data_IF_393197187414
#
_entry.id   IF_393197187414
#
_cell.length_a   1.000
_cell.length_b   1.000
_cell.length_c   1.000
_cell.angle_alpha   90.00
_cell.angle_beta   90.00
_cell.angle_gamma   90.00
#
_symmetry.space_group_name_H-M   'P 1'
#
loop_
_entity.id
_entity.type
_entity.pdbx_description
1 polymer ?
#
# COMPACT_ATOMS: atom_id res chain seq x y z
N UNK A 1 -9.68 0.96 38.88
CA UNK A 1 -8.75 0.45 37.45
C UNK A 1 -9.38 1.34 36.40
N UNK A 2 -8.27 1.78 35.60
CA UNK A 2 -8.22 2.37 35.07
C UNK A 2 -8.52 0.98 33.52
N UNK A 3 -9.43 1.11 32.92
CA UNK A 3 -9.53 0.30 32.37
C UNK A 3 -9.18 0.87 30.90
N UNK A 4 -7.78 0.15 29.89
CA UNK A 4 -7.48 0.31 28.75
C UNK A 4 -8.30 0.20 27.20
N UNK A 5 -8.87 1.46 26.89
CA UNK A 5 -9.42 1.58 25.59
C UNK A 5 -8.93 0.47 24.49
N UNK A 6 -9.78 -0.64 23.87
CA UNK A 6 -9.20 -1.67 23.36
C UNK A 6 -9.80 -1.32 21.92
N UNK A 7 -9.40 -1.24 20.76
CA UNK A 7 -9.23 -1.07 19.13
C UNK A 7 -9.16 -2.44 18.36
N UNK A 8 -10.25 -3.25 17.93
CA UNK A 8 -10.12 -4.72 17.28
C UNK A 8 -10.24 -4.33 15.81
N UNK A 9 -9.87 -4.22 14.62
CA UNK A 9 -9.84 -4.25 13.25
C UNK A 9 -10.02 -5.33 12.59
N UNK A 10 -10.47 -5.57 11.82
CA UNK A 10 -10.45 -6.55 10.81
C UNK A 10 -9.77 -6.53 9.53
N UNK A 11 -9.00 -7.54 9.51
CA UNK A 11 -7.72 -7.08 7.99
C UNK A 11 -8.32 -8.16 7.26
N UNK A 12 -8.45 -7.35 5.94
CA UNK A 12 -8.30 -8.54 5.14
C UNK A 12 -7.50 -8.63 3.62
N UNK A 13 -7.37 -9.17 2.35
CA UNK A 13 -6.68 -9.02 1.58
C UNK A 13 -5.13 -9.08 1.55
N UNK A 14 -4.45 -9.49 2.94
CA UNK A 14 -2.81 -10.01 3.10
C UNK A 14 -3.27 -11.49 2.74
N UNK A 15 -2.64 -12.42 1.77
CA UNK A 15 -2.61 -12.83 1.37
C UNK A 15 -1.35 -13.70 1.89
N UNK A 16 -0.57 -14.95 1.62
CA UNK A 16 0.75 -15.58 1.30
C UNK A 16 1.82 -15.32 2.59
N UNK A 17 1.44 -14.94 3.81
CA UNK A 17 2.21 -14.71 4.76
C UNK A 17 1.61 -15.08 6.36
N UNK A 18 2.16 -15.46 7.12
CA UNK A 18 2.08 -16.10 8.54
C UNK A 18 3.19 -15.59 9.50
N UNK A 19 2.85 -14.82 10.26
CA UNK A 19 4.02 -14.46 11.21
C UNK A 19 4.14 -15.27 12.91
N UNK A 20 4.88 -15.75 13.19
CA UNK A 20 5.75 -16.27 14.21
C UNK A 20 6.22 -15.79 15.31
N UNK A 21 6.35 -16.26 16.27
CA UNK A 21 6.56 -15.34 17.82
C UNK A 21 6.21 -14.34 18.00
N UNK A 22 5.61 -13.96 17.55
CA UNK A 22 4.38 -12.69 17.60
C UNK A 22 3.74 -12.40 18.94
N UNK A 23 3.87 -11.34 19.39
CA UNK A 23 3.82 -10.70 20.63
C UNK A 23 3.51 -9.01 20.19
N UNK A 24 2.61 -8.41 21.43
CA UNK A 24 2.09 -7.34 21.19
C UNK A 24 3.76 -6.58 21.37
N UNK A 25 3.03 -5.34 20.40
CA UNK A 25 4.39 -4.65 20.05
C UNK A 25 4.18 -3.07 20.99
N UNK A 26 5.47 -2.60 22.11
CA UNK A 26 4.90 -1.29 22.71
C UNK A 26 5.34 -0.20 20.94
N UNK A 27 4.59 0.38 21.76
CA UNK A 27 4.37 1.90 20.86
C UNK A 27 5.14 3.15 21.66
N UNK A 28 6.05 3.60 21.53
CA UNK A 28 6.54 4.74 21.63
C UNK A 28 5.67 5.85 21.37
N UNK A 29 4.88 6.42 21.69
CA UNK A 29 3.67 6.94 21.54
C UNK A 29 2.85 7.49 22.87
N UNK A 30 2.35 9.05 22.54
CA UNK A 30 1.22 9.45 24.15
C UNK A 30 -0.05 8.77 23.58
N UNK A 31 -0.20 8.54 22.39
CA UNK A 31 -2.02 7.70 22.01
C UNK A 31 -2.21 6.46 22.62
N UNK A 32 -1.00 5.43 21.76
CA UNK A 32 -0.64 4.28 21.20
C UNK A 32 -0.14 3.62 22.55
N UNK A 33 -0.19 2.41 23.60
CA UNK A 33 0.37 1.39 24.16
C UNK A 33 0.80 0.36 23.37
N UNK A 34 -0.27 -0.27 23.13
CA UNK A 34 0.76 -1.36 22.16
C UNK A 34 -0.15 -1.73 20.93
N UNK A 35 0.33 -2.47 19.91
CA UNK A 35 -0.08 -2.87 18.49
C UNK A 35 0.14 -4.20 18.64
N UNK A 36 -0.28 -5.15 17.81
CA UNK A 36 -0.43 -6.92 18.00
C UNK A 36 -1.32 -7.20 16.37
N UNK A 37 -0.57 -7.30 15.07
CA UNK A 37 -0.69 -8.01 14.19
C UNK A 37 -1.16 -9.42 14.22
N UNK A 38 -2.27 -9.78 14.32
CA UNK A 38 -2.46 -11.87 14.44
C UNK A 38 -1.53 -12.41 13.60
N UNK A 39 -1.50 -13.56 13.88
CA UNK A 39 -0.72 -14.78 13.15
C UNK A 39 -0.95 -14.31 11.47
N UNK A 40 -2.48 -14.86 11.56
CA UNK A 40 -2.31 -14.76 9.67
C UNK A 40 -3.26 -13.88 9.15
N UNK A 41 -2.63 -12.32 10.11
CA UNK A 41 -2.60 -11.40 9.32
C UNK A 41 -4.20 -10.40 8.65
N UNK A 42 -5.46 -11.18 9.55
CA UNK A 42 -6.81 -11.19 9.77
C UNK A 42 -7.10 -9.90 10.89
N UNK A 43 -6.01 -9.40 11.55
CA UNK A 43 -6.67 -8.66 12.81
C UNK A 43 -5.72 -7.62 13.16
N UNK A 44 -6.21 -6.65 13.52
CA UNK A 44 -5.34 -5.55 13.86
C UNK A 44 -5.78 -5.35 15.54
N UNK A 45 -4.97 -5.38 16.33
CA UNK A 45 -5.44 -5.20 17.74
C UNK A 45 -4.84 -3.95 18.26
N UNK A 46 -5.45 -2.87 18.93
CA UNK A 46 -4.77 -1.69 19.38
C UNK A 46 -5.40 -1.39 20.50
N UNK A 47 -3.78 -1.30 21.64
CA UNK A 47 -4.31 -1.12 22.88
C UNK A 47 -3.93 0.62 22.89
N UNK A 48 -4.54 1.39 23.78
CA UNK A 48 -4.28 2.91 24.22
C UNK A 48 -4.09 3.22 25.43
N UNK A 49 -3.26 4.22 25.53
CA UNK A 49 -2.60 4.84 26.91
C UNK A 49 -3.84 5.08 27.93
N UNK A 50 -3.21 4.67 28.91
CA UNK A 50 -4.52 5.11 29.85
C UNK A 50 -4.90 6.28 30.30
N UNK A 51 -5.98 6.47 30.21
CA UNK A 51 -7.23 7.35 30.26
C UNK A 51 -7.16 8.57 28.67
N UNK A 52 -6.71 7.46 27.96
CA UNK A 52 -6.93 7.86 26.12
C UNK A 52 -8.57 7.45 25.31
N UNK A 53 -8.84 8.64 24.96
CA UNK A 53 -11.02 8.11 24.38
C UNK A 53 -10.47 8.11 23.42
N UNK A 54 -10.59 6.94 22.38
CA UNK A 54 -10.99 6.71 20.96
C UNK A 54 -11.85 7.67 20.47
N UNK A 55 -12.89 8.03 20.74
CA UNK A 55 -13.74 9.36 20.24
C UNK A 55 -13.19 11.04 20.31
N UNK A 56 -12.23 10.90 21.38
CA UNK A 56 -11.95 12.54 21.53
C UNK A 56 -10.50 12.53 20.29
N UNK A 57 -9.79 11.28 20.03
CA UNK A 57 -8.54 11.33 19.43
C UNK A 57 -8.48 10.53 17.89
N UNK A 58 -9.43 10.50 17.05
CA UNK A 58 -9.95 9.21 16.30
C UNK A 58 -9.14 9.88 14.74
N UNK A 59 -9.21 11.03 14.54
CA UNK A 59 -8.03 11.81 13.66
C UNK A 59 -7.05 11.07 14.02
N UNK A 60 -6.23 11.21 14.62
CA UNK A 60 -4.75 11.41 15.25
C UNK A 60 -4.46 9.43 15.09
N UNK A 61 -5.65 8.69 15.61
CA UNK A 61 -5.33 7.25 16.34
C UNK A 61 -5.18 6.33 14.69
N UNK A 62 -6.70 7.28 14.04
CA UNK A 62 -7.09 6.83 12.55
C UNK A 62 -5.69 6.57 11.72
N UNK A 63 -5.39 7.94 11.52
CA UNK A 63 -4.06 8.69 10.59
C UNK A 63 -2.81 7.49 10.99
N UNK A 64 -2.32 7.05 12.57
CA UNK A 64 -1.51 6.23 12.70
C UNK A 64 -1.18 4.75 12.29
N UNK A 65 -2.66 4.48 12.29
CA UNK A 65 -3.06 2.97 11.96
C UNK A 65 -2.85 2.94 9.99
N UNK A 66 -3.64 4.40 9.38
CA UNK A 66 -3.22 3.98 8.08
C UNK A 66 -1.70 3.91 7.80
N UNK A 67 -0.71 4.54 7.77
CA UNK A 67 0.58 4.41 7.93
C UNK A 67 1.11 3.28 8.14
N UNK A 68 0.67 2.61 9.28
CA UNK A 68 0.47 0.82 9.55
C UNK A 68 -0.10 0.02 8.41
N UNK A 69 -1.04 0.15 7.80
CA UNK A 69 -1.40 -0.16 6.82
C UNK A 69 -0.85 -0.10 5.26
N UNK A 70 -0.78 1.42 5.17
CA UNK A 70 0.54 1.82 3.58
C UNK A 70 1.53 1.26 4.29
N UNK A 71 2.37 1.04 4.90
CA UNK A 71 3.77 0.26 5.13
C UNK A 71 3.27 -0.76 4.86
N UNK A 72 2.05 -1.43 5.44
CA UNK A 72 1.94 -3.38 5.08
C UNK A 72 1.85 -3.18 3.89
N UNK A 73 1.12 -2.54 2.62
CA UNK A 73 1.15 -3.09 1.56
C UNK A 73 1.90 -2.22 0.73
N UNK A 74 2.56 -1.38 1.32
CA UNK A 74 3.81 -0.65 0.17
C UNK A 74 5.17 -1.65 0.77
N UNK A 75 5.26 -2.20 1.88
CA UNK A 75 6.73 -2.68 2.20
C UNK A 75 6.86 -3.89 2.80
N UNK A 76 5.70 -4.52 2.86
CA UNK A 76 5.82 -6.33 3.47
C UNK A 76 6.27 -7.08 2.23
N UNK A 77 6.40 -8.06 2.21
CA UNK A 77 6.41 -9.12 0.97
C UNK A 77 4.69 -9.57 1.31
N UNK A 78 3.97 -9.75 1.31
CA UNK A 78 2.76 -9.90 1.54
C UNK A 78 2.00 -10.25 0.12
N UNK A 79 1.43 -10.87 -0.68
CA UNK A 79 0.35 -10.86 -1.64
C UNK A 79 -0.52 -10.29 -1.16
N UNK A 80 -1.33 -8.81 -1.72
CA UNK A 80 -2.22 -8.61 -1.48
C UNK A 80 -3.48 -8.20 -2.65
N UNK A 81 -4.80 -8.58 -2.27
CA UNK A 81 -5.66 -9.39 -2.74
C UNK A 81 -6.70 -7.89 -2.17
N UNK A 82 -6.78 -7.06 -2.47
CA UNK A 82 -7.61 -5.94 -2.15
C UNK A 82 -7.82 -5.80 -0.17
N UNK A 83 -6.63 -5.33 -0.09
CA UNK A 83 -6.25 -5.09 1.69
C UNK A 83 -7.36 -4.33 1.90
N UNK A 84 -7.90 -4.19 2.85
CA UNK A 84 -9.18 -3.69 3.63
C UNK A 84 -8.44 -3.64 5.20
N UNK A 85 -8.67 -2.48 5.65
CA UNK A 85 -8.83 -2.21 7.40
C UNK A 85 -10.04 -2.12 7.90
N UNK A 86 -11.08 -2.59 8.56
CA UNK A 86 -12.22 -2.24 9.41
C UNK A 86 -12.37 -2.29 10.52
N UNK A 87 -12.83 -1.30 11.10
CA UNK A 87 -12.92 -0.82 12.80
C UNK A 87 -14.32 -1.88 13.00
N UNK A 88 -13.92 -3.37 13.64
CA UNK A 88 -15.03 -3.97 14.16
C UNK A 88 -15.61 -3.39 15.90
N UNK A 89 -14.66 -3.40 16.22
CA UNK A 89 -14.54 -3.10 17.60
C UNK A 89 -14.26 -2.61 18.80
N UNK A 90 -14.59 -1.20 19.60
CA UNK A 90 -14.17 -0.38 20.21
C UNK A 90 -15.10 -0.81 21.56
N UNK A 91 -13.89 -1.41 22.59
CA UNK A 91 -13.72 -1.41 24.32
C UNK A 91 -13.62 -0.25 24.86
N UNK A 92 -14.62 0.55 25.47
CA UNK A 92 -14.06 1.84 26.14
C UNK A 92 -15.00 1.98 27.26
N UNK A 93 -14.45 2.30 28.89
CA UNK A 93 -15.46 2.34 29.97
C UNK A 93 -16.64 1.63 29.79
N UNK A 94 -16.47 -0.23 30.40
CA UNK A 94 -17.58 -1.13 30.09
C UNK A 94 -18.59 -1.25 29.02
N UNK A 95 -18.27 0.05 28.30
CA UNK A 95 -19.37 0.01 26.86
C UNK A 95 -18.44 -0.94 25.49
N UNK A 96 -18.96 -1.72 25.04
CA UNK A 96 -18.29 -2.61 23.76
C UNK A 96 -19.45 -2.11 22.59
N UNK A 97 -18.92 -0.84 21.56
CA UNK A 97 -19.43 -0.91 20.35
C UNK A 97 -18.87 -2.10 19.14
N UNK A 98 -19.99 -2.53 18.33
CA UNK A 98 -19.28 -3.60 17.58
C UNK A 98 -19.94 -3.41 16.02
N UNK A 99 -19.50 -3.38 14.91
CA UNK A 99 -19.93 -3.37 13.75
C UNK A 99 -19.76 -4.78 13.05
N UNK A 100 -20.87 -5.30 12.11
CA UNK A 100 -20.63 -6.38 11.52
C UNK A 100 -20.05 -6.01 10.05
N UNK A 101 -19.26 -6.99 9.71
CA UNK A 101 -18.82 -7.14 7.83
C UNK A 101 -18.56 -8.11 7.79
N UNK A 102 -19.45 -8.46 6.70
CA UNK A 102 -19.63 -10.14 6.08
C UNK A 102 -19.42 -10.08 4.71
N UNK A 103 -18.17 -10.67 4.19
CA UNK A 103 -17.28 -10.62 3.10
C UNK A 103 -17.32 -12.01 2.67
N UNK A 104 -17.68 -12.80 1.16
CA UNK A 104 -17.25 -14.36 1.12
C UNK A 104 -16.62 -14.11 -0.08
N UNK A 105 -15.01 -14.97 -0.30
CA UNK A 105 -14.68 -15.21 -1.05
C UNK A 105 -13.72 -16.63 -1.14
N UNK A 106 -13.81 -17.06 -2.47
CA UNK A 106 -12.76 -18.45 -2.83
C UNK A 106 -11.29 -17.77 -3.37
N UNK A 107 -10.24 -18.55 -2.17
CA UNK A 107 -8.75 -18.10 -2.80
C UNK A 107 -7.97 -19.67 -2.45
N UNK A 108 -6.96 -19.68 -3.36
CA UNK A 108 -5.56 -20.65 -2.99
C UNK A 108 -4.63 -20.30 -2.51
N UNK A 109 -4.23 -20.12 -1.27
CA UNK A 109 -3.28 -19.43 -1.20
C UNK A 109 -2.22 -20.43 -0.78
N UNK A 110 -0.47 -20.17 -1.06
CA UNK A 110 0.58 -20.46 -0.40
C UNK A 110 1.12 -19.92 0.56
N UNK A 111 1.40 -20.24 1.63
CA UNK A 111 1.44 -19.44 2.67
C UNK A 111 2.56 -20.01 3.02
N UNK A 112 3.82 -19.05 3.48
CA UNK A 112 5.16 -18.59 3.98
C UNK A 112 5.29 -18.08 5.47
N UNK A 113 6.08 -18.47 6.47
CA UNK A 113 6.41 -18.48 7.30
C UNK A 113 7.51 -17.08 7.92
N UNK A 114 7.41 -16.23 8.79
CA UNK A 114 7.98 -15.61 8.83
C UNK A 114 8.28 -14.80 10.16
N UNK A 115 9.50 -14.55 11.03
CA UNK A 115 9.67 -13.99 12.09
C UNK A 115 8.61 -12.42 12.23
N UNK A 116 7.50 -12.25 13.46
CA UNK A 116 6.83 -11.41 13.63
C UNK A 116 7.82 -9.81 13.76
N UNK A 117 9.28 -9.76 14.42
CA UNK A 117 9.91 -8.65 13.96
C UNK A 117 10.01 -8.27 12.33
N UNK A 118 10.26 -9.03 11.87
CA UNK A 118 10.76 -8.52 10.55
C UNK A 118 9.92 -7.48 9.66
N UNK A 119 8.17 -8.10 9.84
CA UNK A 119 7.18 -6.93 9.79
C UNK A 119 6.94 -5.56 10.55
N UNK A 120 7.15 -6.08 11.80
CA UNK A 120 7.30 -4.85 12.73
C UNK A 120 8.17 -3.36 12.60
N UNK A 121 9.43 -4.38 12.46
CA UNK A 121 10.74 -3.34 12.03
C UNK A 121 10.26 -2.52 10.27
N UNK A 122 9.40 -3.24 9.84
CA UNK A 122 9.32 -2.96 8.38
C UNK A 122 8.00 -1.72 8.19
N UNK A 123 6.76 -2.07 9.44
CA UNK A 123 6.00 -1.37 9.21
C UNK A 123 5.21 -0.03 9.96
N UNK A 124 6.16 -0.22 11.61
CA UNK A 124 5.97 0.15 12.48
C UNK A 124 7.13 1.49 12.14
N UNK A 125 8.25 1.28 12.49
CA UNK A 125 9.35 1.84 12.36
C UNK A 125 9.83 2.73 11.12
N UNK A 126 9.32 2.45 9.99
CA UNK A 126 9.25 3.03 8.79
C UNK A 126 8.91 4.23 8.72
N UNK A 127 9.31 5.94 8.30
CA UNK A 127 8.87 6.85 8.22
C UNK A 127 8.04 6.83 7.17
N UNK A 128 7.28 8.00 7.31
CA UNK A 128 6.67 8.10 5.68
C UNK A 128 6.18 9.97 6.06
N UNK A 129 6.18 10.92 4.96
CA UNK A 129 5.38 12.23 5.02
C UNK A 129 4.13 12.11 4.51
N UNK A 130 3.25 11.16 5.66
CA UNK A 130 1.81 11.21 5.79
C UNK A 130 1.04 12.36 6.14
N UNK A 131 1.71 12.94 7.30
CA UNK A 131 1.35 14.15 8.02
C UNK A 131 1.31 15.41 7.11
N UNK A 132 2.13 15.23 6.36
CA UNK A 132 2.60 16.75 5.61
C UNK A 132 1.54 16.60 4.15
N UNK A 133 1.72 15.40 3.91
CA UNK A 133 0.78 15.64 2.19
C UNK A 133 -0.45 14.07 2.43
N UNK A 134 -1.26 14.43 3.57
CA UNK A 134 -2.40 13.27 3.70
C UNK A 134 -3.05 13.22 2.45
N UNK A 135 -3.25 14.17 1.28
CA UNK A 135 -4.59 14.19 0.66
C UNK A 135 -3.67 13.39 -0.93
N UNK A 136 -2.69 13.30 -0.83
CA UNK A 136 -1.74 12.48 -2.04
C UNK A 136 -1.73 11.06 -1.12
N UNK A 137 -0.83 10.85 0.15
CA UNK A 137 -1.44 9.33 0.76
C UNK A 137 -2.46 9.05 0.57
N UNK A 138 -3.42 9.56 0.52
CA UNK A 138 -5.27 8.74 0.42
C UNK A 138 -5.42 8.50 -1.09
N UNK A 139 -4.88 9.49 -1.86
CA UNK A 139 -5.16 9.22 -3.56
C UNK A 139 -4.12 7.88 -3.79
N UNK A 140 -3.24 7.71 -2.92
CA UNK A 140 -2.42 6.35 -3.67
C UNK A 140 -2.52 5.20 -2.73
N UNK A 141 -3.24 5.61 -1.18
CA UNK A 141 -3.68 4.85 -0.55
C UNK A 141 -5.24 3.70 -1.43
N UNK A 142 -6.41 4.43 -1.50
CA UNK A 142 -7.58 4.26 -2.78
C UNK A 142 -7.12 3.95 -4.10
N UNK A 143 -5.84 4.02 -4.82
CA UNK A 143 -5.64 3.76 -5.78
C UNK A 143 -4.66 2.24 -5.58
N UNK A 144 -4.13 1.82 -4.54
CA UNK A 144 -3.78 0.61 -4.16
C UNK A 144 -5.14 -0.60 -3.61
N UNK A 145 -6.27 0.28 -3.39
CA UNK A 145 -7.12 -0.82 -2.71
C UNK A 145 -8.03 -1.08 -4.10
N UNK A 146 -7.43 -0.76 -5.58
CA UNK A 146 -8.66 -1.44 -7.15
C UNK A 146 -8.55 -2.37 -6.96
N UNK A 147 -9.07 -3.17 -7.22
CA UNK A 147 -9.26 -4.71 -8.00
C UNK A 147 -8.21 -4.87 -9.28
N UNK A 148 -8.24 -3.48 -9.85
CA UNK A 148 -7.62 -3.89 -11.45
C UNK A 148 -6.23 -3.58 -11.19
N UNK A 149 -5.14 -4.68 -11.46
CA UNK A 149 -3.63 -4.30 -11.49
C UNK A 149 -3.48 -3.53 -12.82
N UNK A 150 -4.17 -3.15 -13.21
CA UNK A 150 -3.82 -2.06 -15.01
C UNK A 150 -4.29 -1.01 -13.92
N UNK A 151 -5.72 -0.74 -13.66
CA UNK A 151 -5.66 0.62 -13.05
C UNK A 151 -4.95 1.75 -12.01
N UNK A 152 -4.58 0.57 -10.87
CA UNK A 152 -3.44 0.77 -10.32
C UNK A 152 -2.19 1.40 -11.28
N UNK A 153 -1.81 0.32 -11.91
CA UNK A 153 -0.79 0.84 -12.36
C UNK A 153 -0.60 2.20 -13.13
N UNK A 154 -1.76 2.39 -14.36
CA UNK A 154 -1.60 3.33 -14.96
C UNK A 154 -2.08 4.74 -14.02
N UNK A 155 -2.64 4.42 -12.44
CA UNK A 155 -3.02 5.80 -11.58
C UNK A 155 -1.78 5.99 -11.12
N UNK A 156 -0.96 5.17 -10.66
CA UNK A 156 0.55 5.19 -9.56
C UNK A 156 0.97 5.84 -10.50
N UNK A 157 1.42 5.18 -11.40
CA UNK A 157 2.25 5.97 -13.31
C UNK A 157 1.76 7.49 -13.04
N UNK A 158 0.69 7.82 -13.36
CA UNK A 158 0.15 9.17 -13.97
C UNK A 158 0.18 10.06 -12.61
N UNK A 159 0.15 9.42 -11.68
CA UNK A 159 -0.06 10.19 -10.42
C UNK A 159 2.38 10.42 -10.04
N UNK A 160 3.09 9.82 -9.95
CA UNK A 160 4.02 9.66 -10.60
C UNK A 160 4.76 10.75 -11.65
N UNK A 161 3.97 10.60 -12.68
CA UNK A 161 4.52 11.95 -13.79
C UNK A 161 3.81 13.10 -13.40
N UNK A 162 2.78 13.54 -12.77
CA UNK A 162 2.38 14.69 -12.34
C UNK A 162 3.22 15.21 -11.24
N UNK A 163 3.68 14.28 -10.15
CA UNK A 163 4.90 15.21 -9.03
C UNK A 163 6.00 15.07 -9.49
N UNK A 164 6.70 14.30 -11.52
CA UNK A 164 7.76 15.07 -11.44
C UNK A 164 7.99 16.10 -12.29
N UNK A 165 6.76 16.27 -12.88
CA UNK A 165 5.85 17.24 -13.50
C UNK A 165 5.97 18.71 -13.00
N UNK A 166 5.92 19.01 -11.61
CA UNK A 166 5.94 20.07 -10.74
C UNK A 166 6.63 21.22 -11.45
N UNK A 167 6.81 22.49 -11.06
CA UNK A 167 6.90 23.54 -11.63
C UNK A 167 7.76 23.09 -13.21
N UNK A 168 7.43 22.06 -14.08
CA UNK A 168 7.70 22.21 -15.33
C UNK A 168 6.33 22.68 -15.92
N UNK A 169 6.88 23.12 -17.71
CA UNK A 169 5.72 23.74 -18.50
C UNK A 169 4.47 22.81 -18.90
N UNK A 170 4.36 21.34 -18.63
CA UNK A 170 4.17 20.43 -18.90
C UNK A 170 3.77 18.98 -18.64
N UNK A 171 3.10 18.20 -18.36
CA UNK A 171 3.20 17.00 -17.90
C UNK A 171 3.34 15.99 -18.37
N UNK A 172 4.46 15.42 -18.79
CA UNK A 172 4.99 14.52 -19.90
C UNK A 172 5.42 13.15 -19.23
N UNK A 173 5.15 12.18 -19.59
CA UNK A 173 6.31 10.96 -19.50
C UNK A 173 7.76 11.42 -19.55
N UNK A 174 8.55 11.98 -20.63
CA UNK A 174 9.99 12.45 -20.59
C UNK A 174 10.34 12.72 -19.02
N UNK A 175 9.45 13.10 -18.17
CA UNK A 175 9.83 14.08 -17.47
C UNK A 175 10.00 12.86 -16.02
N UNK A 176 9.27 11.94 -16.16
CA UNK A 176 9.50 10.15 -15.46
C UNK A 176 11.10 9.75 -16.28
N UNK A 177 11.05 9.71 -17.37
CA UNK A 177 12.26 8.80 -17.99
C UNK A 177 13.17 9.71 -17.51
N UNK A 178 13.61 11.00 -17.50
CA UNK A 178 14.72 11.49 -17.23
C UNK A 178 15.28 11.60 -15.67
N UNK A 179 14.29 11.67 -14.88
CA UNK A 179 14.71 11.17 -13.57
C UNK A 179 15.07 10.22 -13.33
N UNK A 180 14.26 8.91 -13.94
CA UNK A 180 14.58 7.60 -13.76
C UNK A 180 15.81 7.18 -14.07
N UNK A 181 16.12 7.80 -15.42
CA UNK A 181 17.82 7.89 -15.85
C UNK A 181 18.94 8.85 -14.95
N UNK A 182 18.37 9.71 -13.90
CA UNK A 182 19.50 10.10 -13.63
C UNK A 182 19.72 9.85 -12.35
N UNK A 183 18.42 8.86 -11.63
CA UNK A 183 18.67 8.24 -10.91
C UNK A 183 18.68 6.94 -10.51
N UNK A 184 19.39 6.05 -11.83
CA UNK A 184 19.54 4.97 -12.20
C UNK A 184 19.97 4.06 -10.69
N UNK A 185 20.99 4.48 -10.26
CA UNK A 185 21.36 3.49 -9.28
C UNK A 185 20.32 3.53 -7.74
N UNK A 186 19.53 4.30 -7.30
CA UNK A 186 18.82 4.48 -6.31
C UNK A 186 18.07 3.52 -7.01
N UNK A 187 17.03 2.93 -7.93
CA UNK A 187 15.83 2.39 -8.82
C UNK A 187 16.77 0.95 -9.61
N UNK A 188 17.45 0.50 -9.47
CA UNK A 188 18.29 -0.97 -9.56
C UNK A 188 17.40 -1.66 -10.62
N UNK A 189 15.85 -1.43 -10.00
CA UNK A 189 15.30 -2.95 -10.78
C UNK A 189 14.52 -2.26 -12.35
N UNK A 190 14.74 -0.75 -12.43
CA UNK A 190 14.38 0.00 -13.62
C UNK A 190 15.18 -0.49 -14.92
N UNK A 191 14.16 -0.76 -15.57
CA UNK A 191 15.53 -1.41 -17.04
C UNK A 191 15.28 0.01 -17.87
N UNK A 192 16.20 -0.05 -18.78
CA UNK A 192 15.91 0.86 -19.81
C UNK A 192 15.39 -0.27 -21.79
N UNK A 193 14.93 0.32 -22.12
CA UNK A 193 14.43 -0.30 -23.41
C UNK A 193 14.85 0.40 -24.66
N UNK A 194 14.58 -0.02 -25.97
CA UNK A 194 14.50 1.12 -26.81
C UNK A 194 13.50 1.18 -27.38
N UNK A 195 13.16 2.39 -27.44
CA UNK A 195 11.50 2.85 -27.91
C UNK A 195 10.76 2.32 -29.10
N UNK A 196 9.98 1.99 -29.47
CA UNK A 196 9.07 1.87 -29.78
C UNK A 196 8.57 2.53 -31.12
N UNK A 197 8.64 3.76 -30.75
CA UNK A 197 8.11 5.11 -31.72
C UNK A 197 9.13 4.99 -32.98
N UNK A 198 8.79 4.43 -34.25
CA UNK A 198 9.59 5.00 -35.13
C UNK A 198 9.96 5.83 -35.62
N UNK A 199 11.09 6.05 -36.25
CA UNK A 199 11.88 7.30 -36.46
C UNK A 199 12.62 7.99 -35.28
N UNK A 200 12.70 7.24 -33.89
CA UNK A 200 12.72 7.66 -32.81
C UNK A 200 14.57 7.00 -32.11
N UNK A 201 15.22 7.66 -31.15
CA UNK A 201 16.84 6.65 -31.15
C UNK A 201 16.89 7.16 -29.44
N UNK A 202 15.88 6.84 -29.11
CA UNK A 202 15.94 6.80 -27.55
C UNK A 202 15.22 5.86 -26.38
N UNK A 203 15.88 5.29 -25.35
CA UNK A 203 15.64 4.47 -24.89
C UNK A 203 14.01 5.07 -24.01
N UNK A 204 13.17 4.36 -23.44
CA UNK A 204 12.47 4.21 -22.33
C UNK A 204 12.31 3.25 -21.29
N UNK A 205 12.56 3.93 -19.75
CA UNK A 205 12.42 3.17 -18.74
C UNK A 205 11.09 2.11 -18.77
N UNK A 206 11.26 0.72 -18.17
CA UNK A 206 10.22 0.04 -17.77
C UNK A 206 8.89 0.28 -17.43
N UNK A 207 9.23 1.02 -16.89
CA UNK A 207 7.34 1.87 -16.30
C UNK A 207 6.88 2.32 -17.58
N UNK A 208 7.62 3.19 -18.88
CA UNK A 208 7.19 4.23 -19.44
C UNK A 208 6.33 3.11 -20.52
N UNK A 209 7.62 2.17 -20.70
CA UNK A 209 7.26 1.43 -21.78
C UNK A 209 6.06 0.34 -21.58
N UNK A 210 5.43 0.08 -20.02
CA UNK A 210 4.62 -0.82 -19.81
C UNK A 210 3.27 -0.30 -19.97
N UNK A 211 3.48 1.13 -19.56
CA UNK A 211 1.93 1.89 -19.98
C UNK A 211 2.24 2.35 -21.08
N UNK A 212 2.85 2.65 -22.22
CA UNK A 212 2.67 3.22 -23.12
C UNK A 212 2.31 1.56 -24.24
N UNK A 213 2.61 0.42 -23.40
CA UNK A 213 1.94 -1.05 -24.16
C UNK A 213 0.18 -0.62 -23.54
N UNK A 214 0.09 -0.37 -22.43
CA UNK A 214 -1.00 -0.70 -22.40
C UNK A 214 -2.35 0.45 -22.87
N UNK A 215 -1.84 1.76 -23.15
CA UNK A 215 -2.20 2.72 -23.69
C UNK A 215 -2.29 2.02 -25.22
N UNK A 216 -1.98 1.58 -25.78
CA UNK A 216 -1.62 0.82 -27.17
C UNK A 216 -2.85 0.00 -27.78
N UNK A 217 -2.67 -1.30 -26.32
CA UNK A 217 -3.80 -1.80 -26.36
C UNK A 217 -5.19 -1.37 -26.13
N UNK A 218 -5.68 -0.37 -25.35
CA UNK A 218 -6.64 0.29 -25.87
C UNK A 218 -7.17 1.20 -26.39
N UNK A 219 -6.13 2.12 -27.32
CA UNK A 219 -6.16 2.43 -28.53
C UNK A 219 -6.39 1.64 -29.53
N UNK A 220 -5.77 0.28 -29.61
CA UNK A 220 -6.42 -0.42 -30.88
C UNK A 220 -7.50 -1.42 -30.58
N UNK A 221 -7.99 -1.12 -29.45
CA UNK A 221 -8.91 -2.18 -29.21
C UNK A 221 -8.67 -3.68 -28.74
N UNK A 222 -7.54 -3.63 -28.47
CA UNK A 222 -6.59 -5.30 -28.81
C UNK A 222 -7.08 -5.96 -26.89
N UNK A 223 -8.05 -6.26 -26.82
CA UNK A 223 -8.33 -7.02 -25.57
C UNK A 223 -7.83 -8.29 -24.99
N UNK A 224 -6.64 -9.09 -25.82
CA UNK A 224 -5.84 -9.94 -25.58
C UNK A 224 -4.87 -9.39 -25.56
N UNK A 225 -3.66 -8.39 -25.75
CA UNK A 225 -3.05 -7.96 -25.49
C UNK A 225 -3.23 -7.08 -24.00
N UNK A 226 -3.98 -6.49 -23.96
CA UNK A 226 -4.81 -6.13 -22.65
C UNK A 226 -4.48 -6.91 -21.27
N UNK A 227 -5.47 -8.02 -21.39
CA UNK A 227 -5.84 -9.22 -20.62
C UNK A 227 -4.13 -9.31 -20.38
N UNK A 228 -3.40 -9.93 -20.93
CA UNK A 228 -1.81 -10.56 -21.20
C UNK A 228 -0.93 -9.46 -20.47
N UNK A 229 -1.15 -7.69 -20.67
CA UNK A 229 0.04 -6.98 -19.88
C UNK A 229 -1.10 -7.04 -18.13
N UNK A 230 -2.28 -7.23 -18.14
CA UNK A 230 -2.99 -7.19 -16.75
C UNK A 230 -2.26 -8.38 -15.96
N UNK A 231 -2.27 -9.17 -16.81
CA UNK A 231 -1.73 -10.76 -15.95
C UNK A 231 0.00 -10.58 -15.43
N UNK A 232 0.67 -9.78 -16.41
CA UNK A 232 2.20 -9.44 -15.85
C UNK A 232 2.57 -8.44 -14.74
N UNK A 233 1.37 -7.56 -14.51
CA UNK A 233 1.41 -6.55 -13.36
C UNK A 233 1.19 -7.31 -12.41
N UNK A 234 2.66 -7.80 -11.35
CA UNK A 234 2.66 -8.72 -10.04
C UNK A 234 2.04 -6.90 -8.89
N UNK A 235 2.05 -7.28 -7.75
CA UNK A 235 2.34 -6.57 -6.67
C UNK A 235 3.37 -6.68 -6.33
N UNK A 236 4.64 -6.63 -6.72
CA UNK A 236 6.25 -6.44 -6.63
C UNK A 236 6.20 -5.06 -7.51
N UNK A 237 5.04 -5.57 -8.58
CA UNK A 237 5.69 -4.65 -9.84
C UNK A 237 5.23 -2.74 -9.17
N UNK A 238 4.16 -3.33 -8.93
CA UNK A 238 3.20 -2.29 -7.89
C UNK A 238 4.16 -1.52 -7.31
N UNK A 239 4.77 -2.36 -6.13
CA UNK A 239 5.19 -2.10 -5.00
C UNK A 239 6.36 -1.28 -5.32
N UNK A 240 7.18 -1.30 -6.97
CA UNK A 240 8.36 -0.91 -6.77
C UNK A 240 7.83 0.47 -7.60
N UNK A 241 6.83 1.20 -8.03
CA UNK A 241 6.25 2.31 -7.94
C UNK A 241 6.02 3.09 -6.82
N UNK A 242 6.18 2.49 -5.79
CA UNK A 242 5.92 3.10 -4.75
C UNK A 242 6.96 3.69 -3.95
N UNK A 243 8.24 3.19 -3.99
CA UNK A 243 9.53 3.26 -3.40
C UNK A 243 10.57 4.77 -4.39
#
# INVERSE_FOLDING_TARGET
MCENTILQYKLSGFENLRLTKNHPQEINSVLIKTILINDDLTALTVVLNDGVHYSSNKTDIELYLDHICFNFIARSDADLFFPIRVLEVVKENNTINASEHVEIRESVTITRSIPASTIYDTVLNSQTLMKKNAVLYERIFKTLHNPNLIVQFMSLYQLLMELLSKGRAKIEQKNVMEYLRSHKTQYPFVSFKPTRRKNANFEEDSFTFFRNEIGHSEETNDMNLYKTLGSQISSQYIKSLNQ
#
